data_IF_444656914940
#
_entry.id   IF_444656914940
#
_cell.length_a   1.000
_cell.length_b   1.000
_cell.length_c   1.000
_cell.angle_alpha   90.00
_cell.angle_beta   90.00
_cell.angle_gamma   90.00
#
_symmetry.space_group_name_H-M   'P 1'
#
loop_
_entity.id
_entity.type
_entity.pdbx_description
1 polymer ?
#
# COMPACT_ATOMS: atom_id res chain seq x y z
N UNK A 1 -14.99 -15.99 35.27
CA UNK A 1 -15.74 -15.72 33.79
C UNK A 1 -17.42 -15.61 34.53
N UNK A 2 -17.82 -14.52 34.23
CA UNK A 2 -19.60 -14.35 34.87
C UNK A 2 -20.51 -15.49 33.88
N UNK A 3 -21.06 -16.71 34.70
CA UNK A 3 -21.91 -17.53 33.96
C UNK A 3 -22.77 -16.40 33.31
N UNK A 4 -23.55 -16.99 32.02
CA UNK A 4 -24.50 -16.29 31.08
C UNK A 4 -25.30 -16.99 31.41
N UNK A 5 -26.49 -16.51 31.92
CA UNK A 5 -28.09 -17.01 32.02
C UNK A 5 -29.15 -17.22 30.64
N UNK A 6 -29.86 -18.38 30.52
CA UNK A 6 -30.45 -18.25 29.29
C UNK A 6 -31.07 -17.37 28.83
N UNK A 7 -31.69 -16.31 29.40
CA UNK A 7 -31.97 -15.25 28.76
C UNK A 7 -31.14 -13.89 28.10
N UNK A 8 -29.63 -13.83 28.53
CA UNK A 8 -28.92 -13.45 27.99
C UNK A 8 -28.51 -14.16 26.90
N UNK A 9 -28.38 -15.70 26.86
CA UNK A 9 -27.93 -16.05 25.74
C UNK A 9 -28.73 -15.84 24.34
N UNK A 10 -30.69 -15.85 24.94
CA UNK A 10 -31.37 -15.76 23.86
C UNK A 10 -31.34 -14.02 23.37
N UNK A 11 -31.31 -13.74 23.88
CA UNK A 11 -31.14 -11.65 23.81
C UNK A 11 -30.02 -11.78 23.11
N UNK A 12 -29.03 -12.13 23.12
CA UNK A 12 -27.66 -12.27 22.30
C UNK A 12 -27.63 -12.78 20.89
N UNK A 13 -28.47 -13.90 20.94
CA UNK A 13 -28.89 -14.95 19.87
C UNK A 13 -29.57 -13.95 18.68
N UNK A 14 -30.68 -13.45 19.39
CA UNK A 14 -31.94 -12.62 18.87
C UNK A 14 -30.83 -11.18 18.33
N UNK A 15 -30.10 -10.84 19.13
CA UNK A 15 -29.42 -9.53 18.85
C UNK A 15 -28.53 -9.61 17.12
N UNK A 16 -27.56 -11.18 17.45
CA UNK A 16 -26.64 -11.53 16.40
C UNK A 16 -27.26 -11.87 14.78
N UNK A 17 -28.53 -12.45 15.19
CA UNK A 17 -30.04 -13.04 14.03
C UNK A 17 -30.33 -11.39 12.81
N UNK A 18 -30.33 -10.58 14.16
CA UNK A 18 -31.02 -8.95 13.81
C UNK A 18 -29.74 -7.73 13.09
N UNK A 19 -28.22 -8.24 13.86
CA UNK A 19 -27.41 -8.09 12.86
C UNK A 19 -26.78 -8.93 11.66
N UNK A 20 -27.12 -10.19 11.41
CA UNK A 20 -26.91 -10.68 10.62
C UNK A 20 -27.63 -10.60 9.25
N UNK A 21 -28.65 -9.70 9.52
CA UNK A 21 -30.31 -10.19 8.38
C UNK A 21 -29.76 -8.38 7.83
N UNK A 22 -28.99 -7.33 8.63
CA UNK A 22 -28.68 -5.74 8.20
C UNK A 22 -27.79 -6.56 7.66
N UNK A 23 -26.53 -6.79 8.18
CA UNK A 23 -25.30 -7.56 7.00
C UNK A 23 -25.35 -8.12 5.67
N UNK A 24 -26.92 -9.21 5.95
CA UNK A 24 -27.09 -9.97 4.50
C UNK A 24 -27.26 -8.88 3.61
N UNK A 25 -28.29 -8.35 4.01
CA UNK A 25 -29.45 -7.04 3.19
C UNK A 25 -27.61 -5.60 2.61
N UNK A 26 -26.85 -5.62 3.12
CA UNK A 26 -25.87 -4.91 3.37
C UNK A 26 -24.70 -5.14 1.75
N UNK A 27 -24.37 -6.58 1.93
CA UNK A 27 -23.87 -7.51 1.08
C UNK A 27 -24.88 -7.52 -0.16
N UNK A 28 -26.32 -7.93 0.02
CA UNK A 28 -26.73 -8.00 -1.54
C UNK A 28 -26.84 -7.19 -1.88
N UNK A 29 -26.79 -5.72 -1.49
CA UNK A 29 -26.53 -4.40 -1.75
C UNK A 29 -25.30 -4.41 -3.28
N UNK A 30 -24.12 -4.91 -2.91
CA UNK A 30 -23.07 -5.21 -3.58
C UNK A 30 -23.37 -5.87 -5.06
N UNK A 31 -22.99 -4.95 -6.15
CA UNK A 31 -22.70 -5.69 -7.41
C UNK A 31 -21.86 -5.81 -8.36
N UNK A 32 -20.58 -4.94 -7.93
CA UNK A 32 -19.36 -4.91 -7.86
C UNK A 32 -18.58 -6.50 -8.24
N UNK A 33 -18.52 -7.55 -8.76
CA UNK A 33 -17.75 -8.63 -8.47
C UNK A 33 -16.37 -9.06 -8.11
N UNK A 34 -15.97 -7.96 -9.21
CA UNK A 34 -14.39 -8.03 -9.36
C UNK A 34 -13.80 -6.24 -9.92
N UNK A 35 -13.28 -6.03 -9.19
CA UNK A 35 -12.34 -4.69 -9.94
C UNK A 35 -10.67 -4.63 -9.24
N UNK A 36 -10.09 -3.76 -9.64
CA UNK A 36 -8.64 -3.82 -9.33
C UNK A 36 -9.00 -2.27 -8.90
N UNK A 37 -8.15 -2.11 -7.31
CA UNK A 37 -8.34 -1.33 -6.53
C UNK A 37 -7.24 -0.42 -6.54
N UNK A 38 -7.55 1.24 -6.21
CA UNK A 38 -6.22 1.65 -6.29
C UNK A 38 -6.43 1.99 -4.52
N UNK A 39 -5.13 1.58 -3.70
CA UNK A 39 -4.98 1.63 -2.46
C UNK A 39 -4.05 2.79 -1.80
N UNK A 40 -4.35 3.53 -0.90
CA UNK A 40 -3.24 4.59 -0.54
C UNK A 40 -3.12 4.24 0.86
N UNK A 41 -1.85 4.11 1.46
CA UNK A 41 -1.52 3.43 2.90
C UNK A 41 -0.47 5.02 2.99
N UNK A 42 -1.00 5.83 3.50
CA UNK A 42 -0.25 7.17 4.13
C UNK A 42 -0.05 7.32 5.90
N UNK A 43 -0.16 8.53 5.79
CA UNK A 43 -0.07 8.96 7.17
C UNK A 43 1.03 8.82 8.10
N UNK A 44 1.00 9.65 9.09
CA UNK A 44 2.52 9.87 9.86
C UNK A 44 3.21 8.36 10.48
N UNK A 45 2.03 7.84 10.88
CA UNK A 45 2.86 6.46 11.55
C UNK A 45 3.54 5.44 11.05
N UNK A 46 3.89 4.26 12.04
CA UNK A 46 4.45 3.23 11.20
C UNK A 46 3.68 2.31 10.90
N UNK A 47 3.83 1.50 9.63
CA UNK A 47 2.89 0.41 8.79
C UNK A 47 2.74 0.59 7.61
N UNK A 48 2.53 1.98 6.50
CA UNK A 48 2.30 2.22 5.29
C UNK A 48 3.16 1.09 4.06
N UNK A 49 4.11 0.75 4.60
CA UNK A 49 4.90 -0.35 3.85
C UNK A 49 5.02 -1.65 3.54
N UNK A 50 4.78 -1.80 4.95
CA UNK A 50 4.32 -3.07 5.66
C UNK A 50 3.36 -3.66 5.41
N UNK A 51 2.26 -2.89 5.58
CA UNK A 51 1.17 -3.18 5.36
C UNK A 51 1.24 -3.42 3.60
N UNK A 52 1.29 -2.49 2.64
CA UNK A 52 1.32 -3.19 1.22
C UNK A 52 2.10 -4.57 0.78
N UNK A 53 3.40 -4.86 1.92
CA UNK A 53 3.99 -6.03 1.21
C UNK A 53 3.00 -7.17 2.19
N UNK A 54 2.41 -7.16 3.12
CA UNK A 54 1.55 -7.88 3.27
C UNK A 54 0.25 -8.16 2.53
N UNK A 55 -0.12 -7.29 1.53
CA UNK A 55 -0.87 -7.52 1.08
C UNK A 55 -0.12 -8.34 -0.10
N UNK A 56 1.21 -8.09 -0.51
CA UNK A 56 1.78 -8.60 -1.85
C UNK A 56 2.11 -9.88 -1.43
N UNK A 57 2.33 -10.17 -0.34
CA UNK A 57 3.05 -11.64 0.28
C UNK A 57 0.89 -12.76 0.12
N UNK A 58 -0.28 -11.89 0.64
CA UNK A 58 -1.72 -12.80 0.33
C UNK A 58 -1.70 -12.70 -0.99
N UNK A 59 -1.43 -11.81 -2.11
CA UNK A 59 -1.56 -12.36 -3.63
C UNK A 59 -0.52 -13.42 -4.03
N UNK A 60 0.68 -13.10 -3.44
CA UNK A 60 1.87 -14.51 -3.67
C UNK A 60 1.11 -16.17 -3.39
N UNK A 61 0.87 -15.84 -2.21
CA UNK A 61 0.03 -16.86 -1.87
C UNK A 61 -1.21 -17.82 -2.39
N UNK A 62 -1.91 -16.81 -3.10
CA UNK A 62 -2.60 -17.19 -3.81
C UNK A 62 -1.88 -17.28 -5.52
N UNK A 63 -1.27 -17.34 -5.98
CA UNK A 63 -0.07 -17.55 -6.90
C UNK A 63 0.08 -16.55 -7.96
N UNK A 64 -0.48 -15.05 -7.71
CA UNK A 64 -0.14 -14.18 -8.15
C UNK A 64 0.72 -13.43 -8.42
N UNK A 65 1.00 -12.99 -9.50
CA UNK A 65 2.36 -11.87 -9.83
C UNK A 65 2.23 -10.67 -9.38
N UNK A 66 3.72 -10.08 -8.59
CA UNK A 66 3.19 -8.70 -8.11
C UNK A 66 4.67 -7.81 -8.37
N UNK A 67 3.98 -6.66 -9.15
CA UNK A 67 5.09 -5.70 -9.19
C UNK A 67 5.61 -4.58 -7.99
N UNK A 68 7.13 -4.37 -7.68
CA UNK A 68 7.26 -3.58 -6.63
C UNK A 68 8.55 -2.30 -7.16
N UNK A 69 7.92 -0.61 -7.12
CA UNK A 69 8.49 0.07 -7.35
C UNK A 69 8.82 1.38 -6.21
N UNK A 70 10.07 1.20 -5.79
CA UNK A 70 10.59 2.27 -5.22
C UNK A 70 11.31 3.42 -5.29
N UNK A 71 10.24 4.81 -4.77
CA UNK A 71 10.56 5.90 -5.52
C UNK A 71 11.93 6.75 -4.33
N UNK A 72 11.89 6.35 -3.09
CA UNK A 72 13.01 6.83 -2.25
C UNK A 72 14.47 6.41 -2.17
N UNK A 73 13.50 5.24 -1.73
CA UNK A 73 14.97 3.98 -1.22
C UNK A 73 15.99 3.80 -2.06
N UNK A 74 17.30 4.11 -1.97
CA UNK A 74 18.48 3.53 -2.84
C UNK A 74 19.04 2.16 -2.94
N UNK A 75 20.41 1.72 -3.02
CA UNK A 75 20.45 0.18 -2.91
C UNK A 75 20.67 -0.45 -1.53
N UNK A 76 20.17 0.68 -0.50
CA UNK A 76 19.95 -0.29 0.71
C UNK A 76 19.01 -1.21 0.97
N UNK A 77 19.74 -2.78 1.23
CA UNK A 77 19.36 -3.40 1.59
C UNK A 77 17.86 -3.71 2.69
N UNK A 78 17.13 -4.29 2.01
CA UNK A 78 15.74 -4.51 3.22
C UNK A 78 15.32 -6.02 3.15
N UNK A 79 15.19 -6.00 4.54
CA UNK A 79 14.87 -7.88 4.99
C UNK A 79 13.45 -8.46 4.14
N UNK A 80 12.16 -7.08 3.43
CA UNK A 80 11.17 -7.40 2.37
C UNK A 80 11.87 -7.66 1.43
N UNK A 81 12.40 -7.27 0.71
CA UNK A 81 13.58 -7.37 -0.74
C UNK A 81 14.21 -9.27 -0.74
N UNK A 82 14.87 -9.01 0.30
CA UNK A 82 15.30 -10.92 0.54
C UNK A 82 14.47 -11.86 0.49
N UNK A 83 13.38 -11.82 1.67
CA UNK A 83 12.07 -12.71 1.89
C UNK A 83 11.36 -12.82 0.40
N UNK A 84 11.39 -11.89 -0.72
CA UNK A 84 10.78 -11.56 -1.61
C UNK A 84 11.43 -12.22 -2.81
N UNK A 85 12.48 -12.25 -2.64
CA UNK A 85 13.09 -12.99 -3.69
C UNK A 85 13.19 -14.64 -3.86
N UNK A 86 13.05 -15.25 -2.75
CA UNK A 86 12.61 -16.50 -2.44
C UNK A 86 11.11 -16.81 -3.60
N UNK A 87 10.82 -15.93 -4.16
CA UNK A 87 9.16 -16.31 -4.79
C UNK A 87 9.79 -15.59 -6.27
N UNK A 88 11.14 -15.81 -6.65
CA UNK A 88 11.44 -15.95 -8.44
C UNK A 88 11.08 -14.91 -8.95
N UNK A 89 10.49 -15.21 -10.15
CA UNK A 89 9.74 -14.57 -11.30
C UNK A 89 7.73 -13.92 -10.90
N UNK A 90 8.09 -14.57 -9.97
CA UNK A 90 6.61 -14.02 -9.48
C UNK A 90 6.77 -12.62 -8.77
N UNK A 91 7.84 -11.82 -8.47
CA UNK A 91 8.15 -10.44 -8.06
C UNK A 91 9.22 -10.09 -8.82
N UNK A 92 8.39 -9.03 -9.73
CA UNK A 92 9.67 -7.52 -10.23
C UNK A 92 9.40 -6.55 -9.54
N UNK A 93 10.84 -6.80 -8.77
CA UNK A 93 11.66 -5.69 -7.79
C UNK A 93 12.51 -4.80 -8.28
N UNK A 94 11.97 -3.65 -8.18
CA UNK A 94 12.62 -2.63 -8.49
C UNK A 94 12.89 -1.07 -7.81
N UNK A 95 14.34 -0.83 -7.60
CA UNK A 95 14.68 0.06 -6.11
C UNK A 95 15.40 1.19 -7.09
N UNK A 96 14.41 2.15 -6.92
CA UNK A 96 14.91 3.26 -8.31
C UNK A 96 15.36 4.52 -7.68
N UNK A 97 15.27 5.04 -6.30
CA UNK A 97 15.77 6.21 -5.25
C UNK A 97 16.94 6.11 -5.53
N UNK A 98 17.38 7.27 -4.89
CA UNK A 98 18.94 7.78 -4.54
C UNK A 98 19.02 7.38 -2.89
N UNK A 99 17.65 7.30 -2.38
CA UNK A 99 18.27 7.31 -0.73
C UNK A 99 17.38 8.84 -0.47
N UNK A 100 17.12 9.28 1.00
CA UNK A 100 16.81 10.43 1.26
C UNK A 100 17.47 11.80 0.72
N UNK A 101 16.90 12.36 -0.12
CA UNK A 101 17.88 13.67 -0.52
C UNK A 101 18.59 14.79 0.55
N UNK A 102 18.41 14.45 2.28
CA UNK A 102 19.44 14.82 2.77
C UNK A 102 20.72 14.44 2.40
N UNK A 103 21.14 13.55 1.67
CA UNK A 103 22.55 13.04 1.64
C UNK A 103 22.61 13.56 -0.07
N UNK A 104 22.06 13.88 -1.09
CA UNK A 104 22.25 14.66 -2.96
C UNK A 104 21.04 15.73 -2.64
N UNK A 105 22.06 16.64 -2.21
CA UNK A 105 21.59 18.07 -2.90
C UNK A 105 21.34 18.75 -4.34
N UNK A 106 21.22 17.53 -4.72
CA UNK A 106 20.66 17.31 -6.49
C UNK A 106 19.38 17.53 -6.94
N UNK A 107 18.50 18.37 -6.73
CA UNK A 107 16.83 18.22 -7.36
C UNK A 107 16.76 17.65 -8.85
N UNK A 108 17.71 17.96 -9.57
CA UNK A 108 17.78 17.50 -11.01
C UNK A 108 17.68 16.03 -11.06
N UNK A 109 18.76 15.49 -10.20
CA UNK A 109 18.86 13.91 -10.21
C UNK A 109 17.25 13.35 -9.44
N UNK A 110 17.03 13.60 -8.24
CA UNK A 110 16.20 13.49 -7.71
C UNK A 110 14.61 12.90 -8.62
N UNK A 111 14.26 14.36 -9.20
CA UNK A 111 13.28 14.76 -10.24
C UNK A 111 13.57 13.63 -11.39
N UNK A 112 14.83 13.29 -11.73
CA UNK A 112 14.73 12.03 -13.56
C UNK A 112 14.81 10.71 -12.23
N UNK A 113 15.15 10.43 -11.55
CA UNK A 113 15.09 9.14 -10.80
C UNK A 113 13.65 8.76 -10.40
N UNK A 114 12.73 9.87 -10.12
CA UNK A 114 11.51 9.77 -9.56
C UNK A 114 10.45 9.45 -11.06
N UNK A 115 11.01 10.41 -12.42
CA UNK A 115 10.65 10.25 -13.48
C UNK A 115 10.74 8.44 -14.25
N UNK A 116 12.08 7.98 -13.54
CA UNK A 116 12.19 6.97 -14.43
C UNK A 116 11.49 5.84 -13.43
N UNK A 117 11.49 5.91 -12.13
CA UNK A 117 10.36 5.40 -11.58
C UNK A 117 9.59 5.28 -11.67
N UNK A 118 8.90 6.47 -12.33
CA UNK A 118 7.59 6.10 -12.91
C UNK A 118 7.09 5.94 -14.15
N UNK A 119 8.23 5.64 -15.45
CA UNK A 119 8.15 5.24 -16.52
C UNK A 119 8.24 3.43 -16.28
N UNK A 120 8.96 3.21 -14.92
CA UNK A 120 8.82 1.35 -14.83
C UNK A 120 7.53 1.23 -14.46
N UNK A 121 6.90 1.94 -13.58
CA UNK A 121 6.13 1.63 -12.85
C UNK A 121 4.65 1.64 -14.17
N UNK A 122 4.45 2.54 -15.00
CA UNK A 122 3.76 2.46 -15.89
C UNK A 122 3.46 1.26 -16.88
N UNK A 123 5.40 0.91 -17.29
CA UNK A 123 5.30 -0.51 -17.54
C UNK A 123 4.93 -1.98 -16.84
N UNK A 124 4.68 -1.92 -15.67
CA UNK A 124 4.70 -2.79 -14.74
C UNK A 124 2.51 -3.20 -14.38
N UNK A 125 2.39 -1.58 -14.68
CA UNK A 125 1.08 -1.36 -14.84
C UNK A 125 0.46 -1.90 -16.00
N UNK A 126 1.15 -1.76 -17.68
CA UNK A 126 0.74 -2.59 -18.73
C UNK A 126 0.78 -4.07 -18.83
N UNK A 127 1.65 -4.73 -18.05
CA UNK A 127 1.48 -6.04 -17.80
C UNK A 127 0.74 -6.70 -17.18
N UNK A 128 -0.36 -7.30 -18.19
CA UNK A 128 -1.33 -8.46 -17.63
C UNK A 128 -0.88 -9.58 -16.97
N UNK A 129 0.27 -10.00 -16.95
CA UNK A 129 0.87 -11.33 -15.81
C UNK A 129 0.68 -10.90 -14.34
N UNK A 130 0.86 -9.49 -14.38
CA UNK A 130 0.85 -8.44 -13.02
C UNK A 130 -0.23 -8.51 -12.39
N UNK A 131 -0.66 -9.07 -11.21
CA UNK A 131 -2.03 -8.53 -10.67
C UNK A 131 -2.13 -7.63 -9.33
N UNK A 132 -0.75 -7.14 -8.52
CA UNK A 132 -0.89 -6.38 -7.97
C UNK A 132 0.41 -5.38 -8.31
N UNK A 133 -0.08 -3.86 -8.37
CA UNK A 133 1.81 -3.04 -8.18
C UNK A 133 1.97 -2.29 -6.90
N UNK A 134 3.00 -2.09 -6.30
CA UNK A 134 3.31 -1.43 -5.54
C UNK A 134 4.02 -0.45 -5.88
N UNK A 135 3.52 0.88 -5.52
CA UNK A 135 4.52 2.33 -5.31
C UNK A 135 4.66 2.75 -4.13
N UNK A 136 5.66 2.37 -3.91
CA UNK A 136 6.36 2.21 -2.54
C UNK A 136 7.27 3.99 -1.88
N UNK A 137 6.43 4.59 -1.32
CA UNK A 137 6.89 5.89 -1.13
C UNK A 137 6.48 7.30 -2.26
N UNK A 138 5.91 6.77 -3.45
CA UNK A 138 5.34 7.70 -4.41
C UNK A 138 5.13 9.17 -3.67
N UNK A 139 3.89 8.84 -2.40
CA UNK A 139 3.65 9.84 -1.79
C UNK A 139 4.78 11.00 -1.72
N UNK A 140 5.75 10.39 -1.07
CA UNK A 140 7.16 11.18 -1.24
C UNK A 140 7.64 12.10 -2.41
N UNK A 141 7.19 11.25 -3.32
CA UNK A 141 7.90 11.97 -4.32
C UNK A 141 6.69 13.15 -4.97
N UNK A 142 5.47 12.52 -4.90
CA UNK A 142 4.64 13.66 -4.94
C UNK A 142 4.64 14.82 -3.99
N UNK A 143 4.54 14.57 -2.92
CA UNK A 143 4.72 15.55 -2.08
C UNK A 143 6.27 16.77 -2.42
N UNK A 144 7.31 16.46 -2.86
CA UNK A 144 8.02 17.34 -3.50
C UNK A 144 8.10 17.80 -4.99
N UNK A 145 7.22 17.50 -5.54
CA UNK A 145 6.51 17.66 -7.13
C UNK A 145 7.83 17.32 -8.13
N UNK A 146 8.10 16.26 -7.43
CA UNK A 146 9.06 15.64 -8.42
C UNK A 146 8.48 14.69 -9.72
N UNK A 147 6.30 14.54 -9.57
CA UNK A 147 6.04 14.33 -10.84
C UNK A 147 4.47 15.19 -10.45
N UNK A 148 4.34 15.27 -11.76
CA UNK A 148 3.13 15.74 -11.94
C UNK A 148 1.82 14.81 -11.62
N UNK A 149 1.18 15.49 -10.26
CA UNK A 149 0.19 14.66 -9.63
C UNK A 149 -1.13 14.30 -10.77
N UNK A 150 -0.98 15.12 -11.24
CA UNK A 150 -2.89 14.82 -12.19
C UNK A 150 -2.29 14.13 -13.08
N UNK A 151 -1.26 14.31 -13.87
CA UNK A 151 -0.46 13.02 -14.89
C UNK A 151 -0.72 11.79 -14.07
N UNK A 152 0.08 11.73 -12.78
CA UNK A 152 0.05 10.69 -11.95
C UNK A 152 -1.35 9.81 -11.92
N UNK A 153 -2.25 10.78 -11.33
CA UNK A 153 -3.33 10.28 -11.46
C UNK A 153 -4.42 10.15 -12.08
N UNK A 154 -4.40 10.49 -13.35
CA UNK A 154 -4.56 10.39 -14.46
C UNK A 154 -4.05 8.52 -14.80
N UNK A 155 -2.99 8.18 -14.82
CA UNK A 155 -2.95 7.33 -15.48
C UNK A 155 -3.10 6.07 -14.28
N UNK A 156 -2.71 6.25 -13.05
CA UNK A 156 -3.56 5.54 -12.13
C UNK A 156 -5.23 5.11 -12.40
N UNK A 157 -6.45 5.89 -12.46
CA UNK A 157 -7.72 5.72 -12.89
C UNK A 157 -7.73 5.25 -14.03
N UNK A 158 -7.12 5.36 -15.39
CA UNK A 158 -6.94 4.64 -16.13
C UNK A 158 -6.49 3.43 -16.30
N UNK A 159 -5.55 3.11 -15.14
CA UNK A 159 -4.73 1.19 -15.02
C UNK A 159 -6.23 0.47 -15.56
N UNK A 160 -5.57 -0.76 -16.09
CA UNK A 160 -6.46 -2.13 -16.41
C UNK A 160 -7.50 -2.52 -15.13
N UNK A 161 -8.66 -2.59 -15.43
CA UNK A 161 -9.36 -2.92 -14.79
C UNK A 161 -9.07 -3.81 -13.41
N UNK A 162 -8.28 -5.15 -13.42
CA UNK A 162 -8.25 -6.30 -12.96
C UNK A 162 -7.14 -6.02 -12.27
N UNK A 163 -6.23 -4.68 -12.10
CA UNK A 163 -5.01 -4.43 -11.64
C UNK A 163 -5.33 -3.91 -10.28
N UNK A 164 -4.92 -4.24 -9.42
CA UNK A 164 -4.58 -3.42 -7.65
C UNK A 164 -3.66 -2.74 -7.70
N UNK A 165 -3.17 -1.76 -7.37
CA UNK A 165 -2.18 -0.65 -7.14
C UNK A 165 -2.53 -0.62 -5.67
N UNK A 166 -1.55 -0.42 -5.07
CA UNK A 166 -0.83 0.36 -3.47
C UNK A 166 0.15 1.25 -3.58
N UNK A 167 -0.32 2.80 -3.50
CA UNK A 167 0.46 3.46 -3.23
C UNK A 167 0.86 3.92 -1.82
N UNK A 168 2.03 4.21 -1.41
CA UNK A 168 2.69 4.53 -0.38
C UNK A 168 3.49 5.14 0.12
N UNK A 169 3.85 5.82 1.48
CA UNK A 169 3.87 7.24 2.10
C UNK A 169 3.41 8.12 2.45
N UNK A 170 3.95 9.14 3.54
CA UNK A 170 3.84 10.10 3.92
C UNK A 170 3.13 11.21 3.27
N UNK A 171 1.92 12.63 3.92
CA UNK A 171 1.35 13.61 2.91
C UNK A 171 0.51 12.91 1.18
N UNK A 172 -0.02 11.85 1.35
CA UNK A 172 -0.93 12.22 0.03
C UNK A 172 -1.51 12.83 -0.31
N UNK A 173 -1.07 13.40 -1.54
CA UNK A 173 -2.16 14.73 -1.87
C UNK A 173 -3.38 14.48 -2.01
N UNK A 174 -4.28 15.42 -1.93
CA UNK A 174 -5.65 15.35 -1.89
C UNK A 174 -6.30 14.49 -3.01
N UNK A 175 -5.58 15.49 -4.44
CA UNK A 175 -6.39 14.38 -5.24
C UNK A 175 -6.02 12.76 -5.68
N UNK A 176 -5.08 12.38 -4.96
CA UNK A 176 -4.56 11.20 -4.97
C UNK A 176 -5.52 10.36 -3.88
N UNK A 177 -5.90 11.05 -3.02
CA UNK A 177 -7.30 10.87 -1.83
C UNK A 177 -8.43 10.23 -2.53
N UNK A 178 -8.78 11.25 -3.03
CA UNK A 178 -9.87 11.37 -4.33
C UNK A 178 -10.09 10.35 -5.23
N UNK A 179 -8.63 10.61 -5.97
CA UNK A 179 -8.98 9.20 -6.72
C UNK A 179 -9.03 7.78 -6.60
N UNK A 180 -8.31 7.23 -4.95
CA UNK A 180 -8.30 5.94 -4.75
C UNK A 180 -9.86 5.15 -3.88
N UNK A 181 -9.51 3.77 -4.31
CA UNK A 181 -11.06 2.80 -3.42
C UNK A 181 -10.90 2.82 -2.59
N UNK A 182 -9.58 2.89 -1.67
CA UNK A 182 -9.25 2.91 -0.50
C UNK A 182 -8.25 3.87 0.34
N UNK A 183 -8.31 4.39 1.13
CA UNK A 183 -7.19 5.03 1.98
C UNK A 183 -7.34 4.71 3.70
N UNK A 184 -6.26 4.02 4.09
CA UNK A 184 -6.17 4.08 5.13
C UNK A 184 -4.75 5.43 6.00
N UNK A 185 -5.26 6.19 6.76
CA UNK A 185 -4.37 7.10 7.35
C UNK A 185 -3.84 6.24 8.62
N UNK A 186 -2.41 5.83 8.90
CA UNK A 186 -1.64 5.57 9.49
C UNK A 186 -1.58 6.38 10.73
N UNK A 187 -2.22 6.40 11.58
CA UNK A 187 -1.73 7.77 12.88
C UNK A 187 -0.43 7.11 13.96
N UNK A 188 0.23 7.58 14.23
CA UNK A 188 1.38 7.75 15.40
C UNK A 188 1.05 7.98 16.38
N UNK A 189 -0.05 6.99 17.01
CA UNK A 189 -0.85 7.03 19.08
C UNK A 189 0.50 6.85 19.69
N UNK A 190 1.77 5.76 19.39
CA UNK A 190 2.66 5.89 20.05
C UNK A 190 3.76 5.29 18.95
N UNK A 191 4.75 5.93 19.51
CA UNK A 191 6.07 4.84 19.01
C UNK A 191 7.38 4.89 19.58
N UNK A 192 8.06 3.73 19.32
CA UNK A 192 8.83 3.67 20.33
C UNK A 192 10.02 4.67 20.06
N UNK A 193 10.83 4.87 19.12
CA UNK A 193 11.76 5.99 18.93
C UNK A 193 10.87 7.37 19.17
N UNK A 194 9.73 7.82 20.16
CA UNK A 194 9.62 8.85 21.08
C UNK A 194 9.96 8.64 22.51
N UNK A 195 10.58 7.15 22.64
CA UNK A 195 11.07 6.76 24.23
C UNK A 195 12.32 6.97 23.90
N UNK A 196 13.33 7.44 22.72
CA UNK A 196 14.33 7.05 22.52
C UNK A 196 15.26 5.65 22.35
N UNK A 197 14.00 4.84 22.08
CA UNK A 197 14.54 3.31 21.65
C UNK A 197 14.96 3.50 19.70
N UNK A 198 16.22 3.12 19.33
CA UNK A 198 16.71 3.28 18.17
C UNK A 198 15.89 2.33 17.05
N UNK A 199 16.23 2.52 15.96
CA UNK A 199 15.94 1.50 14.93
C UNK A 199 16.46 -0.31 15.01
N UNK A 200 15.16 -0.77 14.77
CA UNK A 200 15.93 -2.59 14.96
C UNK A 200 15.63 -3.04 13.79
N UNK A 201 16.65 -4.22 13.41
CA UNK A 201 16.84 -5.03 12.53
C UNK A 201 15.41 -6.13 12.33
N UNK A 202 14.82 -6.50 11.50
CA UNK A 202 13.33 -7.03 11.49
C UNK A 202 12.01 -6.26 11.84
N UNK A 203 12.35 -5.21 12.88
CA UNK A 203 11.28 -3.99 13.01
C UNK A 203 11.10 -2.83 11.98
N UNK A 204 12.38 -2.14 12.03
CA UNK A 204 12.10 -0.87 10.97
C UNK A 204 12.80 -1.67 9.60
N UNK A 205 13.97 -1.83 9.50
CA UNK A 205 14.18 -2.87 8.13
C UNK A 205 15.00 -4.09 8.09
#
# INVERSE_FOLDING_TARGET
MKPVDDQEAERHKAKMAKRKAVQDAEVAGKTIEQKGLLIVNTGPGKGKTTAAFGLALRMLGYGKRVGVVQFVKGAWHTGERAAFAAFGDKVAWHSMGEGFTWETQDLKRDIAAAEAAWAKALELMADPSISLVILDELNIALRYDYLDVDAVVAALKGRREDLHVVVTGRNAKPALVEAADLVTEMGATKHHFAAGVKAQQGIEF
#
